data_IF_635724197358
#
_entry.id   IF_635724197358
#
_cell.length_a   1.000
_cell.length_b   1.000
_cell.length_c   1.000
_cell.angle_alpha   90.00
_cell.angle_beta   90.00
_cell.angle_gamma   90.00
#
_symmetry.space_group_name_H-M   'P 1'
#
loop_
_entity.id
_entity.type
_entity.pdbx_description
1 polymer ?
#
# COMPACT_ATOMS: atom_id res chain seq x y z
N UNK A 1 2.42 10.12 13.10
CA UNK A 1 1.80 11.28 13.84
C UNK A 1 2.36 12.14 13.31
N UNK A 2 3.80 12.29 13.68
CA UNK A 2 4.27 13.80 13.45
C UNK A 2 4.06 14.30 11.75
N UNK A 3 4.04 13.23 10.70
CA UNK A 3 3.34 13.47 9.32
C UNK A 3 2.26 13.95 9.52
N UNK A 4 1.48 13.47 9.71
CA UNK A 4 -0.27 13.69 10.12
C UNK A 4 -0.10 15.18 10.57
N UNK A 5 0.67 15.28 11.89
CA UNK A 5 0.38 16.48 12.12
C UNK A 5 1.26 17.49 11.70
N UNK A 6 2.00 17.45 11.02
CA UNK A 6 2.41 18.56 9.97
C UNK A 6 1.38 18.62 8.85
N UNK A 7 0.60 17.79 8.21
CA UNK A 7 -0.12 18.22 7.03
C UNK A 7 -1.62 19.08 8.02
N UNK A 8 -1.82 19.03 9.38
CA UNK A 8 -2.67 19.21 10.26
C UNK A 8 -2.02 21.34 9.84
N UNK A 9 -0.72 21.83 10.58
CA UNK A 9 -0.07 22.68 10.49
C UNK A 9 -0.37 23.08 8.80
N UNK A 10 -0.54 22.48 8.06
CA UNK A 10 -0.55 22.91 6.43
C UNK A 10 -1.93 22.94 5.81
N UNK A 11 -2.52 22.09 6.29
CA UNK A 11 -4.15 22.36 5.80
C UNK A 11 -5.26 22.42 7.25
N UNK A 12 -6.04 23.36 7.17
CA UNK A 12 -7.21 23.43 8.12
C UNK A 12 -7.62 22.31 8.57
N UNK A 13 -6.75 21.44 9.63
CA UNK A 13 -7.74 20.56 10.25
C UNK A 13 -6.92 20.81 11.28
N UNK A 14 -8.09 20.04 12.45
CA UNK A 14 -7.47 19.41 13.53
C UNK A 14 -6.96 18.46 13.76
N UNK A 15 -5.56 18.24 14.48
CA UNK A 15 -5.09 17.16 15.59
C UNK A 15 -5.59 16.15 16.17
N UNK A 16 -6.57 17.30 17.03
CA UNK A 16 -7.28 16.55 18.09
C UNK A 16 -8.73 15.70 17.76
N UNK A 17 -9.34 16.16 16.68
CA UNK A 17 -10.41 15.60 15.94
C UNK A 17 -10.00 13.86 15.66
N UNK A 18 -8.99 13.55 15.01
CA UNK A 18 -8.70 11.98 14.95
C UNK A 18 -7.51 11.78 15.75
N UNK A 19 -6.59 12.42 16.69
CA UNK A 19 -6.18 11.67 17.87
C UNK A 19 -6.50 11.67 19.23
N UNK A 20 -7.35 12.63 19.60
CA UNK A 20 -7.76 12.43 21.15
C UNK A 20 -8.34 11.04 21.59
N UNK A 21 -8.68 11.05 22.61
CA UNK A 21 -8.66 9.35 23.08
C UNK A 21 -10.32 9.26 22.89
N UNK A 22 -11.40 10.53 22.51
CA UNK A 22 -12.83 10.11 22.47
C UNK A 22 -12.93 10.01 21.21
N UNK A 23 -11.92 10.13 20.35
CA UNK A 23 -12.09 10.52 18.76
C UNK A 23 -12.68 9.62 18.15
N UNK A 24 -13.87 9.72 17.38
CA UNK A 24 -15.20 8.87 16.95
C UNK A 24 -14.50 8.48 15.41
N UNK A 25 -13.05 9.23 15.01
CA UNK A 25 -13.07 9.01 13.53
C UNK A 25 -12.08 7.62 13.57
N UNK A 26 -12.38 7.29 12.55
CA UNK A 26 -11.37 5.74 12.07
C UNK A 26 -9.62 6.08 11.98
N UNK A 27 -9.28 4.97 12.34
CA UNK A 27 -7.63 5.22 12.19
C UNK A 27 -7.57 3.72 11.83
N UNK A 28 -7.38 3.37 10.46
CA UNK A 28 -6.64 2.32 9.72
C UNK A 28 -5.09 2.38 9.50
N UNK A 29 -4.59 1.07 9.69
CA UNK A 29 -2.79 1.55 8.91
C UNK A 29 -2.47 0.38 8.53
N UNK A 30 -2.62 0.60 7.09
CA UNK A 30 -2.27 -0.39 5.89
C UNK A 30 -0.76 -0.56 5.82
N UNK A 31 -0.02 -1.74 6.15
CA UNK A 31 1.21 -2.08 6.46
C UNK A 31 1.71 -3.62 5.83
N UNK A 32 3.29 -3.23 6.04
CA UNK A 32 3.85 -4.61 5.41
C UNK A 32 3.70 -5.55 6.35
N UNK A 33 3.69 -7.17 6.59
CA UNK A 33 3.69 -8.04 7.07
C UNK A 33 4.93 -7.44 8.32
N UNK A 34 6.25 -7.44 8.02
CA UNK A 34 7.45 -7.05 8.74
C UNK A 34 7.14 -6.45 9.91
N UNK A 35 6.30 -5.26 9.57
CA UNK A 35 6.01 -4.06 10.65
C UNK A 35 5.09 -4.36 11.67
N UNK A 36 4.17 -5.68 11.39
CA UNK A 36 2.95 -5.75 12.25
C UNK A 36 3.41 -5.83 13.74
N UNK A 37 4.11 -6.21 14.00
CA UNK A 37 4.36 -5.77 15.82
C UNK A 37 4.70 -5.15 16.41
N UNK A 38 5.25 -3.94 15.00
CA UNK A 38 5.05 -2.92 16.43
C UNK A 38 3.80 -1.87 16.07
N UNK A 39 3.12 -2.01 15.26
CA UNK A 39 1.71 -1.38 15.04
C UNK A 39 0.95 -1.87 16.01
N UNK A 40 1.14 -3.38 15.85
CA UNK A 40 -0.19 -4.10 16.96
C UNK A 40 0.09 -3.89 18.43
N UNK A 41 1.55 -3.70 18.82
CA UNK A 41 1.87 -4.17 20.46
C UNK A 41 2.83 -2.60 20.87
N UNK A 42 3.47 -2.26 19.75
CA UNK A 42 4.15 -1.34 20.45
C UNK A 42 3.76 0.37 20.05
N UNK A 43 3.02 0.36 19.17
CA UNK A 43 2.71 1.67 18.86
C UNK A 43 1.44 1.69 20.00
N UNK A 44 -0.16 1.09 19.87
CA UNK A 44 -1.03 1.07 20.77
C UNK A 44 0.01 1.57 22.30
N UNK A 45 0.66 0.64 22.38
CA UNK A 45 1.24 0.85 23.96
C UNK A 45 1.72 2.70 24.57
N UNK A 46 2.55 2.81 23.41
CA UNK A 46 2.78 4.16 23.62
C UNK A 46 1.95 5.44 23.48
N UNK A 47 0.83 5.04 22.61
CA UNK A 47 -0.11 5.89 22.65
C UNK A 47 -0.88 5.55 23.62
N UNK A 48 -1.59 4.84 24.21
CA UNK A 48 -2.16 4.53 25.46
C UNK A 48 -1.25 5.28 26.88
N UNK A 49 -0.02 4.93 26.76
CA UNK A 49 0.70 5.64 27.90
C UNK A 49 0.42 7.25 27.98
N UNK A 50 0.62 7.59 26.85
CA UNK A 50 0.75 9.09 26.54
C UNK A 50 -1.05 9.83 26.11
N UNK A 51 -1.62 8.92 26.75
CA UNK A 51 -3.06 9.33 26.63
C UNK A 51 -4.11 9.91 25.32
N UNK A 52 -3.58 9.20 24.17
CA UNK A 52 -3.73 8.93 23.25
C UNK A 52 -4.81 8.30 22.58
N UNK A 53 -5.65 8.23 21.67
CA UNK A 53 -6.72 6.78 21.41
C UNK A 53 -5.48 5.80 20.51
N UNK A 54 -5.85 4.51 20.32
CA UNK A 54 -5.37 4.07 19.28
C UNK A 54 -5.52 3.50 18.41
N UNK A 55 -5.13 2.90 17.11
CA UNK A 55 -5.90 2.43 15.90
C UNK A 55 -6.62 1.48 16.06
N UNK A 56 -8.25 1.79 15.22
CA UNK A 56 -9.16 0.85 14.70
C UNK A 56 -9.02 -0.69 14.31
N UNK A 57 -8.28 -0.63 13.22
CA UNK A 57 -7.41 -1.83 12.83
C UNK A 57 -6.15 -1.58 11.78
N UNK A 58 -5.82 -2.55 11.76
CA UNK A 58 -4.45 -3.15 11.19
C UNK A 58 -4.77 -4.24 9.91
N UNK A 59 -4.63 -3.67 8.32
CA UNK A 59 -4.46 -4.04 7.07
C UNK A 59 -3.29 -4.48 6.56
N UNK A 60 -2.79 -5.41 6.81
CA UNK A 60 -1.29 -6.28 6.77
C UNK A 60 -1.37 -7.19 5.75
N UNK A 61 -0.48 -6.39 4.72
CA UNK A 61 -0.05 -7.11 3.51
C UNK A 61 0.92 -7.77 3.31
N UNK A 62 1.51 -8.53 2.38
CA UNK A 62 2.76 -9.67 2.19
C UNK A 62 3.65 -8.84 1.24
N UNK A 63 4.76 -8.97 0.81
CA UNK A 63 5.79 -8.76 0.00
C UNK A 63 5.55 -9.22 -1.31
N UNK A 64 5.95 -7.76 -2.44
CA UNK A 64 5.54 -8.20 -3.61
C UNK A 64 6.88 -8.55 -4.06
N UNK A 65 6.47 -9.90 -5.00
CA UNK A 65 8.02 -10.76 -5.59
C UNK A 65 7.59 -10.45 -7.43
N UNK A 66 8.78 -9.96 -8.23
CA UNK A 66 8.42 -10.24 -9.42
C UNK A 66 9.14 -12.12 -10.06
N UNK A 67 8.33 -12.49 -10.94
CA UNK A 67 8.38 -13.88 -11.34
C UNK A 67 8.83 -14.62 -10.32
N UNK A 68 7.87 -15.17 -9.34
CA UNK A 68 7.85 -15.48 -8.37
C UNK A 68 9.45 -15.72 -7.51
N UNK A 69 10.41 -14.38 -7.61
CA UNK A 69 11.23 -13.85 -6.61
C UNK A 69 11.20 -12.76 -6.00
N UNK A 70 12.04 -12.55 -5.11
CA UNK A 70 12.05 -11.47 -3.96
C UNK A 70 13.02 -10.66 -5.05
N UNK A 71 12.45 -9.23 -5.23
CA UNK A 71 13.13 -8.14 -5.76
C UNK A 71 14.39 -8.39 -5.32
N UNK A 72 15.23 -7.88 -6.11
CA UNK A 72 16.94 -7.45 -6.21
C UNK A 72 17.86 -6.54 -7.03
N UNK A 73 18.36 -6.35 -6.66
CA UNK A 73 19.07 -4.95 -7.43
C UNK A 73 20.26 -5.84 -8.33
N UNK A 74 20.72 -7.04 -7.46
CA UNK A 74 21.51 -7.77 -7.94
C UNK A 74 21.18 -8.72 -9.51
N UNK A 75 19.75 -9.08 -9.33
CA UNK A 75 19.41 -9.96 -10.37
C UNK A 75 18.07 -9.14 -11.21
N UNK A 76 18.60 -7.63 -11.13
CA UNK A 76 17.84 -6.93 -12.42
C UNK A 76 16.27 -6.69 -11.80
N UNK A 77 15.50 -7.49 -11.18
CA UNK A 77 14.26 -7.56 -11.27
C UNK A 77 13.72 -6.54 -9.69
N UNK A 78 14.28 -5.92 -9.45
CA UNK A 78 14.61 -4.33 -8.71
C UNK A 78 13.52 -3.35 -9.80
N UNK A 79 12.53 -3.17 -9.42
CA UNK A 79 11.45 -2.25 -10.44
C UNK A 79 11.21 -0.50 -9.50
N UNK A 80 12.00 -0.04 -9.83
CA UNK A 80 11.68 1.48 -9.53
C UNK A 80 9.99 1.41 -9.60
N UNK A 81 9.20 2.43 -8.90
CA UNK A 81 8.32 3.04 -9.35
C UNK A 81 8.60 4.01 -10.51
N UNK A 82 9.82 5.10 -10.31
CA UNK A 82 10.12 5.65 -11.71
C UNK A 82 10.61 5.23 -12.71
N UNK A 83 10.83 4.34 -12.40
CA UNK A 83 11.65 2.94 -14.11
C UNK A 83 9.77 2.98 -14.81
N UNK A 84 9.47 2.45 -13.55
CA UNK A 84 8.00 1.77 -13.87
C UNK A 84 7.58 3.47 -15.39
N UNK A 85 6.96 4.68 -14.63
CA UNK A 85 6.72 5.79 -14.86
C UNK A 85 7.05 5.48 -16.72
N UNK A 86 8.37 5.88 -16.62
CA UNK A 86 9.02 5.67 -18.23
C UNK A 86 8.42 4.39 -18.80
N UNK A 87 8.40 3.63 -18.43
CA UNK A 87 7.56 2.76 -19.88
C UNK A 87 5.94 2.10 -19.95
N UNK A 88 5.54 2.38 -18.91
CA UNK A 88 4.45 1.91 -19.06
C UNK A 88 3.28 2.77 -17.81
N UNK A 89 2.09 2.60 -18.10
CA UNK A 89 0.87 3.09 -17.31
C UNK A 89 0.69 2.72 -16.56
N UNK A 90 0.90 3.60 -15.52
CA UNK A 90 0.31 3.42 -13.49
C UNK A 90 -0.50 2.64 -13.72
N UNK A 91 -1.79 2.78 -14.39
CA UNK A 91 -3.12 2.28 -14.25
C UNK A 91 -3.07 1.20 -14.17
N UNK A 92 -2.36 0.39 -15.58
CA UNK A 92 -1.91 -1.13 -15.59
C UNK A 92 -1.69 -1.87 -14.59
N UNK A 93 -0.60 -0.94 -13.70
CA UNK A 93 -0.21 -1.57 -12.37
C UNK A 93 -1.09 -1.55 -10.65
N UNK A 94 -1.86 -0.46 -10.99
CA UNK A 94 -2.78 -0.40 -9.97
C UNK A 94 -3.88 -1.68 -10.41
N UNK A 95 -4.46 -1.77 -11.56
CA UNK A 95 -5.43 -3.07 -12.22
C UNK A 95 -5.05 -4.32 -12.08
N UNK A 96 -3.86 -4.43 -12.23
CA UNK A 96 -3.20 -5.93 -11.75
C UNK A 96 -2.79 -5.65 -10.38
N UNK A 97 -2.46 -4.97 -9.26
CA UNK A 97 -2.92 -5.06 -7.69
C UNK A 97 -4.20 -5.10 -7.26
N UNK A 98 -4.76 -4.52 -7.83
CA UNK A 98 -5.99 -4.82 -6.92
C UNK A 98 -6.40 -6.21 -8.25
N UNK A 99 -6.38 -6.79 -9.07
CA UNK A 99 -7.12 -7.61 -9.19
C UNK A 99 -6.32 -8.94 -8.12
N UNK A 100 -4.97 -9.02 -7.70
CA UNK A 100 -4.33 -10.11 -7.17
C UNK A 100 -4.59 -9.83 -5.41
N UNK A 101 -4.72 -8.69 -5.30
CA UNK A 101 -4.99 -7.91 -3.68
C UNK A 101 -6.52 -8.94 -3.30
N UNK A 102 -5.87 -9.10 -1.89
CA UNK A 102 -7.39 -10.27 -1.62
C UNK A 102 -7.16 -9.69 0.35
N UNK A 103 -8.17 -10.19 0.90
CA UNK A 103 -7.91 -9.73 2.78
C UNK A 103 -6.52 -10.68 3.25
N UNK A 104 -6.35 -11.82 2.49
CA UNK A 104 -5.14 -12.50 3.54
C UNK A 104 -4.00 -12.01 3.16
N UNK A 105 -2.96 -11.87 4.26
CA UNK A 105 -1.50 -12.15 4.17
C UNK A 105 -0.83 -12.66 3.08
N UNK A 106 -0.96 -12.45 2.01
CA UNK A 106 -0.59 -13.26 1.11
C UNK A 106 0.50 -12.71 0.35
N UNK A 107 1.81 -12.91 -0.39
CA UNK A 107 2.95 -12.33 -1.14
C UNK A 107 1.91 -12.35 -2.31
N UNK A 108 2.03 -10.87 -3.25
CA UNK A 108 1.62 -10.51 -4.17
C UNK A 108 3.22 -10.76 -5.31
N UNK A 109 2.65 -11.24 -6.47
CA UNK A 109 3.67 -12.01 -7.67
C UNK A 109 3.25 -11.33 -8.74
N UNK A 110 4.17 -10.40 -9.02
CA UNK A 110 4.17 -9.64 -10.49
C UNK A 110 5.11 -10.53 -11.58
N UNK A 111 4.22 -11.47 -12.09
CA UNK A 111 4.44 -11.95 -12.98
C UNK A 111 4.47 -11.46 -14.40
N UNK A 112 5.24 -11.03 -14.90
CA UNK A 112 5.25 -10.13 -16.63
C UNK A 112 4.73 -10.54 -17.19
N UNK A 113 4.38 -11.92 -17.62
CA UNK A 113 3.43 -12.66 -18.71
C UNK A 113 2.33 -12.50 -18.31
N UNK A 114 1.90 -12.55 -16.69
CA UNK A 114 0.55 -12.68 -16.37
C UNK A 114 0.12 -11.27 -16.35
N UNK A 115 0.35 -10.41 -16.37
CA UNK A 115 0.56 -8.83 -16.24
C UNK A 115 0.25 -8.29 -17.92
N UNK A 116 1.11 -8.91 -18.43
CA UNK A 116 0.47 -8.40 -20.38
C UNK A 116 -0.70 -8.84 -20.70
N UNK A 117 -1.05 -10.46 -20.19
CA UNK A 117 -2.07 -10.66 -20.45
C UNK A 117 -3.30 -10.64 -19.88
N UNK A 118 -3.35 -10.29 -18.72
CA UNK A 118 -4.51 -9.63 -17.76
C UNK A 118 -4.74 -7.86 -18.43
N UNK A 119 -3.30 -7.45 -18.53
CA UNK A 119 -4.05 -5.90 -18.91
C UNK A 119 -4.62 -5.76 -20.42
N UNK A 120 -3.92 -6.74 -21.45
CA UNK A 120 -4.21 -6.93 -22.34
C UNK A 120 -5.90 -7.70 -22.80
N UNK A 121 -6.03 -8.51 -22.04
CA UNK A 121 -7.38 -9.62 -22.10
C UNK A 121 -8.64 -8.09 -21.71
N UNK A 122 -8.61 -7.93 -20.19
CA UNK A 122 -9.13 -7.17 -19.93
C UNK A 122 -9.64 -5.51 -19.88
N UNK A 123 -8.48 -4.79 -20.22
CA UNK A 123 -8.44 -3.63 -19.90
C UNK A 123 -8.25 -2.79 -21.95
N UNK A 124 -7.58 -3.54 -22.13
CA UNK A 124 -7.37 -3.36 -24.11
C UNK A 124 -8.31 -3.84 -24.78
N UNK A 125 -9.01 -5.26 -24.59
CA UNK A 125 -9.59 -6.04 -25.42
C UNK A 125 -11.70 -5.67 -25.03
N UNK A 126 -11.75 -5.28 -23.51
CA UNK A 126 -12.69 -4.24 -23.26
C UNK A 126 -13.17 -3.28 -22.88
N UNK A 127 -12.15 -2.26 -22.22
CA UNK A 127 -12.46 -1.17 -21.80
C UNK A 127 -11.41 0.14 -22.12
N UNK A 128 -10.04 -0.09 -22.63
CA UNK A 128 -9.88 1.26 -23.47
C UNK A 128 -8.47 0.70 -24.09
N UNK A 129 -8.30 1.41 -25.45
CA UNK A 129 -6.54 1.53 -25.50
C UNK A 129 -5.51 2.25 -24.90
N UNK A 130 -4.44 1.71 -23.62
CA UNK A 130 -3.77 2.86 -23.32
C UNK A 130 -2.29 2.19 -23.01
N UNK A 131 -2.05 0.65 -22.59
CA UNK A 131 -1.03 -0.01 -22.00
C UNK A 131 0.27 -0.39 -22.89
N UNK A 132 0.27 -0.03 -23.67
CA UNK A 132 1.48 -0.42 -24.89
C UNK A 132 1.55 0.60 -26.18
N UNK A 133 1.40 1.61 -25.68
CA UNK A 133 2.14 3.03 -27.20
C UNK A 133 2.83 3.55 -26.18
#
# INVERSE_FOLDING_TARGET
MASFKKLCDTRDLDFDEYFNKDSETELYHFIGKDIVYFHALFWPAMLMGADYRTRNAIFAHGFVTVNGQKMSKSRGTFIQARTYLESLNPECLRYYYAYKLSAKIDDIDLNLEDFKQRVNSDLVGKVVKYCLT
#
